data_IF_491894595574
#
_entry.id   IF_491894595574
#
_cell.length_a   1.000
_cell.length_b   1.000
_cell.length_c   1.000
_cell.angle_alpha   90.00
_cell.angle_beta   90.00
_cell.angle_gamma   90.00
#
_symmetry.space_group_name_H-M   'P 1'
#
loop_
_entity.id
_entity.type
_entity.pdbx_description
1 polymer ?
#
# COMPACT_ATOMS: atom_id res chain seq x y z
N UNK A 1 18.35 -15.13 16.00
CA UNK A 1 18.34 -15.03 14.56
C UNK A 1 16.81 -15.29 13.88
N UNK A 2 16.36 -14.28 13.94
CA UNK A 2 14.57 -14.94 13.57
C UNK A 2 15.06 -15.28 11.97
N UNK A 3 14.35 -16.62 11.58
CA UNK A 3 14.20 -17.27 10.03
C UNK A 3 13.02 -16.74 9.30
N UNK A 4 13.69 -15.74 8.25
CA UNK A 4 12.94 -14.95 7.93
C UNK A 4 11.57 -15.55 6.83
N UNK A 5 12.58 -17.12 6.25
CA UNK A 5 12.02 -18.18 5.59
C UNK A 5 10.74 -18.66 6.11
N UNK A 6 10.93 -19.21 7.37
CA UNK A 6 9.89 -19.54 7.93
C UNK A 6 8.48 -18.13 8.59
N UNK A 7 8.94 -17.14 8.26
CA UNK A 7 7.65 -16.26 9.18
C UNK A 7 8.46 -14.82 8.17
N UNK A 8 8.50 -15.21 6.88
CA UNK A 8 8.90 -14.18 6.10
C UNK A 8 7.53 -13.65 5.90
N UNK A 9 6.50 -14.00 5.16
CA UNK A 9 4.74 -13.27 4.91
C UNK A 9 4.78 -12.79 6.66
N UNK A 10 4.71 -13.00 7.51
CA UNK A 10 3.77 -12.40 9.01
C UNK A 10 5.25 -10.98 8.65
N UNK A 11 6.60 -11.03 9.04
CA UNK A 11 7.19 -9.96 8.97
C UNK A 11 7.12 -9.16 7.99
N UNK A 12 6.99 -9.54 6.74
CA UNK A 12 6.59 -8.40 5.75
C UNK A 12 5.35 -7.43 6.15
N UNK A 13 4.45 -8.59 6.40
CA UNK A 13 3.22 -7.72 5.99
C UNK A 13 2.98 -7.05 7.47
N UNK A 14 3.25 -7.27 8.42
CA UNK A 14 3.46 -6.40 9.90
C UNK A 14 4.44 -5.31 9.61
N UNK A 15 5.82 -5.44 8.99
CA UNK A 15 6.47 -4.12 8.75
C UNK A 15 6.02 -3.16 7.52
N UNK A 16 5.35 -3.72 7.10
CA UNK A 16 4.79 -2.80 5.92
C UNK A 16 3.16 -2.08 6.90
N UNK A 17 2.76 -2.76 7.22
CA UNK A 17 1.40 -2.59 8.18
C UNK A 17 2.44 -1.30 9.24
N UNK A 18 2.97 -1.75 10.06
CA UNK A 18 3.70 -0.39 10.92
C UNK A 18 4.28 0.85 10.32
N UNK A 19 4.65 0.81 9.18
CA UNK A 19 5.33 1.80 8.03
C UNK A 19 3.81 2.75 7.87
N UNK A 20 3.14 2.29 7.21
CA UNK A 20 1.81 2.85 6.95
C UNK A 20 0.88 3.43 8.01
N UNK A 21 1.22 2.38 8.95
CA UNK A 21 0.25 3.05 10.05
C UNK A 21 1.02 4.66 11.04
N UNK A 22 2.62 4.72 10.24
CA UNK A 22 2.90 5.54 11.31
C UNK A 22 2.60 7.01 10.40
N UNK A 23 2.11 7.05 9.01
CA UNK A 23 1.79 7.98 8.29
C UNK A 23 0.49 9.05 9.07
N UNK A 24 0.44 9.93 8.82
CA UNK A 24 -0.92 10.51 9.78
C UNK A 24 -2.25 10.42 8.60
N UNK A 25 -1.53 10.31 7.38
CA UNK A 25 -2.81 10.36 6.43
C UNK A 25 -3.28 8.95 6.44
N UNK A 26 -2.76 7.91 6.91
CA UNK A 26 -3.40 6.46 7.15
C UNK A 26 -4.09 6.30 8.35
N UNK A 27 -5.26 6.14 7.99
CA UNK A 27 -6.00 5.64 9.46
C UNK A 27 -6.58 4.31 9.72
N UNK A 28 -6.27 2.93 8.71
CA UNK A 28 -6.79 2.49 8.90
C UNK A 28 -5.76 1.43 7.96
N UNK A 29 -5.04 -0.10 7.91
CA UNK A 29 -4.58 -0.70 7.37
C UNK A 29 -5.27 -2.26 8.03
N UNK A 30 -5.51 -2.60 6.19
CA UNK A 30 -6.25 -3.59 6.13
C UNK A 30 -5.33 -5.24 5.24
N UNK A 31 -5.79 -5.67 5.07
CA UNK A 31 -5.11 -7.13 4.28
C UNK A 31 -5.87 -8.50 3.73
N UNK A 32 -5.93 -9.00 2.75
CA UNK A 32 -6.42 -9.67 2.21
C UNK A 32 -7.04 -9.52 0.91
N UNK A 33 -8.27 -10.28 0.35
CA UNK A 33 -8.83 -10.15 -0.72
C UNK A 33 -9.43 -8.75 -0.66
N UNK A 34 -9.58 -7.95 -2.01
CA UNK A 34 -9.69 -6.77 -1.97
C UNK A 34 -11.73 -6.82 -1.76
N UNK A 35 -12.25 -7.36 -2.04
CA UNK A 35 -13.62 -7.81 -1.84
C UNK A 35 -14.12 -8.01 -0.14
N UNK A 36 -12.60 -8.08 0.81
CA UNK A 36 -12.74 -8.05 2.10
C UNK A 36 -12.52 -6.51 2.73
N UNK A 37 -12.84 -5.71 1.68
CA UNK A 37 -12.89 -4.54 2.53
C UNK A 37 -14.04 -3.91 2.82
N UNK A 38 -14.49 -3.97 4.13
CA UNK A 38 -15.78 -2.78 4.32
C UNK A 38 -16.27 -1.49 3.84
N UNK A 39 -16.58 -1.39 2.85
CA UNK A 39 -16.32 0.08 1.92
C UNK A 39 -17.61 1.15 3.02
N UNK A 40 -18.79 -0.05 3.41
CA UNK A 40 -19.47 0.73 4.35
C UNK A 40 -19.57 1.35 5.09
N UNK A 41 -18.42 1.19 6.01
CA UNK A 41 -17.30 1.73 7.45
C UNK A 41 -16.64 3.26 6.96
N UNK A 42 -17.21 4.52 6.98
CA UNK A 42 -16.64 5.19 6.60
C UNK A 42 -15.54 5.63 7.77
N UNK A 43 -15.85 5.46 8.93
CA UNK A 43 -14.51 6.06 9.88
C UNK A 43 -12.90 5.16 9.71
N UNK A 44 -12.93 3.89 8.14
CA UNK A 44 -11.89 3.52 8.26
C UNK A 44 -10.83 4.32 7.47
N UNK A 45 -11.59 5.32 6.98
CA UNK A 45 -10.77 6.20 6.19
C UNK A 45 -9.88 7.12 6.62
N UNK A 46 -9.06 7.78 5.87
CA UNK A 46 -8.23 7.03 5.27
C UNK A 46 -7.76 5.38 5.05
N UNK A 47 -7.38 4.57 4.14
CA UNK A 47 -7.58 3.34 4.04
C UNK A 47 -6.32 2.94 3.24
N UNK A 48 -4.94 1.92 4.01
CA UNK A 48 -4.60 1.58 3.14
C UNK A 48 -4.52 -0.35 2.82
N UNK A 49 -4.92 -0.87 1.91
CA UNK A 49 -4.88 -2.05 1.87
C UNK A 49 -3.75 -3.03 0.92
N UNK A 50 -3.33 -4.08 1.79
CA UNK A 50 -2.43 -5.01 1.22
C UNK A 50 -2.70 -6.36 0.59
N UNK A 51 -2.47 -6.40 -0.37
CA UNK A 51 -3.28 -7.66 -1.49
C UNK A 51 -1.23 -8.67 -1.68
N UNK A 52 -1.51 -9.60 -1.51
CA UNK A 52 -0.08 -10.79 -1.69
C UNK A 52 -0.38 -10.85 -2.74
N UNK A 53 0.12 -10.64 -3.97
CA UNK A 53 -0.42 -11.65 -5.07
C UNK A 53 0.44 -13.16 -5.73
N UNK A 54 1.42 -12.83 -5.33
CA UNK A 54 1.68 -14.29 -5.26
C UNK A 54 3.55 -14.35 -4.73
N UNK A 55 4.22 -15.51 -4.24
CA UNK A 55 5.36 -15.37 -4.09
C UNK A 55 6.07 -16.60 -4.46
N UNK A 56 7.41 -15.87 -4.91
CA UNK A 56 8.12 -16.97 -5.75
C UNK A 56 9.66 -17.70 -4.25
N UNK A 57 9.36 -18.93 -4.79
CA UNK A 57 10.29 -19.50 -3.97
C UNK A 57 11.81 -19.58 -4.78
N UNK A 58 12.56 -19.09 -3.90
CA UNK A 58 13.83 -19.27 -4.72
C UNK A 58 14.90 -20.09 -3.49
N UNK A 59 15.68 -20.43 -4.24
CA UNK A 59 17.17 -20.98 -3.13
C UNK A 59 17.51 -20.21 -2.44
N UNK A 60 17.66 -18.84 -2.10
CA UNK A 60 18.07 -17.99 -1.38
C UNK A 60 17.36 -16.63 -1.01
N UNK A 61 16.30 -17.01 -1.77
CA UNK A 61 15.14 -15.23 -1.77
C UNK A 61 13.82 -16.33 -1.46
N UNK A 62 13.30 -15.10 -1.30
CA UNK A 62 11.05 -14.64 -1.13
C UNK A 62 11.23 -13.19 -1.61
N UNK A 63 10.50 -13.85 -3.38
CA UNK A 63 10.05 -12.38 -4.00
C UNK A 63 8.83 -12.74 -3.38
N UNK A 64 8.03 -11.78 -3.02
CA UNK A 64 6.61 -11.22 -2.44
C UNK A 64 6.19 -10.11 -3.88
N UNK A 65 5.53 -10.58 -4.54
CA UNK A 65 4.42 -9.09 -5.73
C UNK A 65 3.28 -9.18 -4.72
N UNK A 66 2.90 -8.08 -4.54
CA UNK A 66 2.08 -7.18 -3.58
C UNK A 66 1.72 -6.14 -4.07
N UNK A 67 0.68 -5.81 -3.86
CA UNK A 67 -0.59 -4.61 -4.18
C UNK A 67 -0.92 -3.88 -2.85
N UNK A 68 -0.61 -2.82 -2.88
CA UNK A 68 -0.85 -2.11 -1.63
C UNK A 68 -2.09 -0.53 -2.17
N UNK A 69 -3.00 -0.64 -2.25
CA UNK A 69 -4.14 0.51 -2.13
C UNK A 69 -3.89 1.37 -1.24
N UNK A 70 -4.01 2.73 -1.70
CA UNK A 70 -3.86 3.85 -0.59
C UNK A 70 -5.18 4.97 -1.58
N UNK A 71 -6.40 4.64 -0.16
CA UNK A 71 -7.43 5.70 -0.76
C UNK A 71 -7.99 6.53 0.24
N UNK A 72 -8.82 7.19 -0.39
CA UNK A 72 -10.04 8.12 1.00
C UNK A 72 -11.43 8.29 -0.09
N UNK A 73 -12.05 8.77 0.46
CA UNK A 73 -13.60 9.05 0.25
C UNK A 73 -13.93 10.39 -0.58
N UNK A 74 -13.92 9.92 -1.28
CA UNK A 74 -14.22 11.61 -2.75
C UNK A 74 -15.26 12.96 -1.89
N UNK A 75 -15.09 13.62 -1.22
CA UNK A 75 -15.73 14.80 -0.90
C UNK A 75 -16.23 15.49 -2.25
N UNK A 76 -17.57 15.89 -2.38
CA UNK A 76 -18.13 16.25 -3.41
C UNK A 76 -18.92 17.68 -2.54
N UNK A 77 -18.79 18.99 -3.28
CA UNK A 77 -19.22 20.29 -2.97
C UNK A 77 -20.44 20.65 -4.10
N UNK A 78 -21.63 21.09 -3.44
CA UNK A 78 -22.87 21.13 -3.95
C UNK A 78 -22.49 22.72 -4.56
N UNK A 79 -21.91 23.08 -4.24
CA UNK A 79 -21.62 25.04 -4.85
C UNK A 79 -21.14 24.82 -6.29
N UNK A 80 -21.19 25.86 -6.99
CA UNK A 80 -21.22 26.24 -8.12
C UNK A 80 -19.50 25.77 -8.32
N UNK A 81 -18.95 25.30 -9.73
CA UNK A 81 -17.90 25.07 -9.65
C UNK A 81 -17.15 26.18 -10.27
N UNK A 82 -15.90 27.10 -9.67
CA UNK A 82 -14.87 27.84 -9.96
C UNK A 82 -14.10 27.63 -10.49
N UNK A 83 -13.52 26.32 -10.36
CA UNK A 83 -12.42 25.65 -11.14
C UNK A 83 -12.53 24.59 -12.16
N UNK A 84 -12.45 24.70 -13.19
CA UNK A 84 -12.55 23.97 -14.35
C UNK A 84 -12.15 22.86 -14.27
N UNK A 85 -10.74 22.76 -13.92
CA UNK A 85 -10.02 22.05 -14.22
C UNK A 85 -10.21 21.39 -12.53
N UNK A 86 -10.01 21.79 -11.60
CA UNK A 86 -10.02 20.64 -10.26
C UNK A 86 -11.69 19.97 -9.80
N UNK A 87 -12.43 21.01 -10.52
CA UNK A 87 -14.19 21.05 -10.33
C UNK A 87 -14.27 21.04 -8.51
N UNK A 88 -15.67 20.65 -8.43
CA UNK A 88 -15.97 20.62 -6.88
C UNK A 88 -15.92 19.36 -6.04
N UNK A 89 -14.82 18.64 -6.27
CA UNK A 89 -14.26 17.44 -5.23
C UNK A 89 -13.01 17.63 -4.99
N UNK A 90 -12.90 16.41 -4.26
CA UNK A 90 -11.11 16.76 -3.62
C UNK A 90 -10.63 15.78 -3.97
N UNK A 91 -10.87 15.05 -5.28
CA UNK A 91 -10.05 13.97 -5.94
C UNK A 91 -8.28 14.25 -5.79
N UNK A 92 -7.94 15.48 -6.16
CA UNK A 92 -7.26 15.40 -6.77
C UNK A 92 -6.12 16.09 -5.58
N UNK A 93 -6.54 16.44 -4.74
CA UNK A 93 -6.14 16.41 -3.19
C UNK A 93 -5.64 15.06 -2.24
N UNK A 94 -6.72 14.36 -2.63
CA UNK A 94 -6.33 12.74 -2.54
C UNK A 94 -5.60 12.11 -2.89
N UNK A 95 -5.34 12.44 -4.45
CA UNK A 95 -4.40 11.68 -5.02
C UNK A 95 -2.86 12.22 -4.58
N UNK A 96 -2.93 13.25 -4.75
CA UNK A 96 -1.53 13.91 -4.11
C UNK A 96 -1.37 13.66 -2.47
N UNK A 97 -1.96 13.53 -1.81
CA UNK A 97 -1.61 12.85 -0.42
C UNK A 97 -1.29 11.20 -0.25
N UNK A 98 -1.96 10.55 -1.43
CA UNK A 98 -2.19 9.47 -1.39
C UNK A 98 -0.72 8.42 -2.10
N UNK A 99 -0.79 9.09 -2.67
CA UNK A 99 0.56 9.09 -3.45
C UNK A 99 1.40 9.14 -2.69
N UNK A 100 1.85 10.94 -1.68
CA UNK A 100 3.15 10.76 -0.85
C UNK A 100 3.16 9.61 0.13
N UNK A 101 1.97 9.16 0.61
CA UNK A 101 2.19 7.72 1.38
C UNK A 101 2.51 6.39 0.80
N UNK A 102 2.11 6.11 -0.80
CA UNK A 102 2.96 5.14 -0.97
C UNK A 102 4.75 5.20 -1.25
N UNK A 103 4.65 6.62 -1.59
CA UNK A 103 5.92 7.01 -2.45
C UNK A 103 6.90 6.89 -0.95
N UNK A 104 6.53 7.07 0.18
CA UNK A 104 7.52 7.17 1.49
C UNK A 104 7.57 5.72 1.72
N UNK A 105 6.60 5.26 1.74
CA UNK A 105 6.78 3.45 1.76
C UNK A 105 8.43 3.18 0.91
N UNK A 106 8.04 3.42 -0.36
CA UNK A 106 8.86 3.14 -1.29
C UNK A 106 10.39 3.30 -0.62
N UNK A 107 10.39 4.92 -0.88
CA UNK A 107 11.57 5.21 -0.48
C UNK A 107 12.19 4.60 0.67
N UNK A 108 11.92 4.08 1.68
CA UNK A 108 11.99 3.57 2.74
C UNK A 108 12.39 2.26 2.76
N UNK A 109 11.96 1.63 1.60
CA UNK A 109 12.67 0.31 1.27
C UNK A 109 13.69 0.64 -0.05
N UNK A 110 13.74 1.56 -0.72
CA UNK A 110 14.78 1.77 -1.25
C UNK A 110 16.14 2.09 -0.63
N UNK A 111 16.30 3.05 0.35
CA UNK A 111 17.05 3.76 0.68
C UNK A 111 17.03 4.10 2.38
N UNK A 112 15.64 3.96 3.32
CA UNK A 112 15.20 3.86 4.49
C UNK A 112 15.75 2.52 5.24
N UNK A 113 15.41 2.78 6.62
CA UNK A 113 15.22 1.64 7.52
C UNK A 113 15.44 0.00 7.31
N UNK A 114 14.21 0.02 6.43
CA UNK A 114 13.50 -1.51 5.60
C UNK A 114 14.56 -1.80 4.86
N UNK A 115 15.32 -0.71 3.74
CA UNK A 115 16.38 -1.74 3.22
C UNK A 115 17.10 -2.17 4.27
N UNK A 116 17.95 -1.79 5.26
CA UNK A 116 19.02 -2.15 6.11
C UNK A 116 18.09 -3.34 6.66
N UNK A 117 17.16 -3.52 6.88
CA UNK A 117 16.40 -4.11 7.78
C UNK A 117 16.36 -5.64 6.81
N UNK A 118 16.88 -5.63 5.47
CA UNK A 118 16.88 -6.46 4.42
C UNK A 118 15.95 -7.24 3.99
N UNK A 119 15.10 -6.14 3.39
CA UNK A 119 13.62 -6.04 2.47
C UNK A 119 13.68 -5.26 1.43
N UNK A 120 14.56 -6.27 0.58
CA UNK A 120 14.98 -5.38 -0.91
C UNK A 120 13.93 -5.12 -1.82
N UNK A 121 13.59 -4.04 -2.18
CA UNK A 121 13.00 -3.56 -3.28
C UNK A 121 13.31 -3.77 -4.94
N UNK A 122 12.75 -5.31 -5.88
CA UNK A 122 13.21 -5.25 -6.72
C UNK A 122 12.42 -4.74 -7.98
N UNK A 123 13.03 -3.41 -8.90
CA UNK A 123 12.88 -3.16 -9.96
C UNK A 123 12.15 -1.86 -9.41
N UNK A 124 11.33 -1.18 -10.50
CA UNK A 124 10.61 -0.21 -9.90
C UNK A 124 8.94 -0.39 -9.89
N UNK A 125 8.82 0.27 -8.80
CA UNK A 125 7.15 0.04 -8.13
C UNK A 125 5.94 0.99 -9.42
N UNK A 126 5.41 0.57 -9.81
CA UNK A 126 3.89 1.02 -10.43
C UNK A 126 2.99 1.17 -9.72
N UNK A 127 2.42 2.80 -10.16
CA UNK A 127 1.45 3.26 -9.25
C UNK A 127 0.32 3.61 -10.60
N UNK A 128 -0.75 3.07 -10.35
CA UNK A 128 -1.97 3.08 -11.29
C UNK A 128 -2.86 3.97 -10.44
N UNK A 129 -3.36 5.23 -10.80
CA UNK A 129 -4.45 6.36 -10.16
C UNK A 129 -5.78 5.15 -10.72
N UNK A 130 -6.53 5.73 -9.46
CA UNK A 130 -8.21 5.52 -9.29
C UNK A 130 -8.98 6.32 -9.22
N UNK A 131 -10.21 6.73 -9.52
CA UNK A 131 -11.10 7.60 -9.37
C UNK A 131 -12.49 7.01 -9.43
N UNK A 132 -13.01 7.37 -8.39
CA UNK A 132 -14.87 7.21 -8.36
C UNK A 132 -15.06 5.68 -8.35
N UNK A 133 -14.00 5.08 -7.68
CA UNK A 133 -13.86 3.67 -7.86
C UNK A 133 -14.93 3.33 -6.29
N UNK A 134 -16.18 2.18 -6.39
CA UNK A 134 -16.50 1.54 -5.48
C UNK A 134 -18.15 2.09 -5.25
N UNK A 135 -18.89 2.00 -4.51
CA UNK A 135 -20.38 2.58 -4.29
C UNK A 135 -19.76 3.87 -3.31
N UNK A 136 -18.64 4.02 -2.38
CA UNK A 136 -18.63 4.88 -1.65
C UNK A 136 -17.87 5.79 -2.67
N UNK A 137 -17.85 6.20 -3.57
CA UNK A 137 -17.07 6.84 -4.38
C UNK A 137 -15.30 7.25 -3.76
N UNK A 138 -14.57 6.50 -4.16
CA UNK A 138 -13.20 6.04 -3.34
C UNK A 138 -12.35 6.80 -4.63
N UNK A 139 -11.02 7.54 -4.45
CA UNK A 139 -9.76 7.67 -5.21
C UNK A 139 -8.83 7.60 -4.46
N UNK A 140 -7.73 7.01 -4.98
CA UNK A 140 -6.59 6.90 -4.52
C UNK A 140 -5.46 6.19 -5.75
N UNK A 141 -4.53 5.21 -5.39
CA UNK A 141 -3.82 4.71 -6.15
C UNK A 141 -3.36 3.18 -5.65
N UNK A 142 -2.84 2.64 -6.75
CA UNK A 142 -2.51 1.23 -6.70
C UNK A 142 -0.95 1.41 -6.90
N UNK A 143 -0.62 0.89 -5.67
CA UNK A 143 0.97 0.43 -6.21
C UNK A 143 1.48 -0.88 -6.27
N UNK A 144 2.04 -1.41 -7.55
CA UNK A 144 2.63 -2.92 -7.64
C UNK A 144 3.79 -3.30 -7.42
N UNK A 145 4.13 -3.80 -6.65
CA UNK A 145 5.84 -4.25 -6.21
C UNK A 145 6.59 -5.13 -5.68
N UNK A 146 7.75 -5.50 -6.23
CA UNK A 146 8.33 -7.16 -5.65
C UNK A 146 9.33 -6.55 -4.75
N UNK A 147 8.86 -7.32 -3.66
CA UNK A 147 9.86 -7.45 -2.36
C UNK A 147 10.85 -8.70 -2.37
N UNK A 148 12.10 -8.47 -2.54
CA UNK A 148 12.72 -9.57 -1.64
C UNK A 148 13.01 -9.70 -0.63
N UNK A 149 12.84 -11.02 0.51
CA UNK A 149 13.68 -11.27 1.62
C UNK A 149 14.62 -12.55 1.43
N UNK A 150 15.03 -12.48 2.57
CA UNK A 150 16.30 -13.63 2.87
C UNK A 150 15.36 -15.06 2.84
N UNK A 151 15.53 -15.77 2.02
CA UNK A 151 15.20 -17.38 2.18
C UNK A 151 16.49 -18.09 3.53
N UNK A 152 15.91 -18.12 4.72
CA UNK A 152 17.23 -19.25 5.18
C UNK A 152 16.29 -20.17 5.90
N UNK A 153 15.73 -21.18 5.73
CA UNK A 153 15.05 -22.15 5.81
C UNK A 153 16.48 -23.32 5.62
N UNK A 154 17.25 -24.20 6.26
CA UNK A 154 18.01 -25.06 6.45
C UNK A 154 16.99 -26.23 6.29
N UNK A 155 17.39 -26.86 5.20
CA UNK A 155 16.66 -28.47 5.31
C UNK A 155 18.10 -29.31 5.95
N UNK A 156 17.76 -29.85 6.72
CA UNK A 156 18.73 -30.68 7.57
C UNK A 156 18.66 -32.56 6.62
#
# INVERSE_FOLDING_TARGET
MSQQGIRGFYQLTETIKTQLLADINVNTVTTGDITDINLGKQDMFPLSHIIINNVVVNEQTLDFNISILACDIVNQSKLETTDIFTGNNDVQNILNTQLAVLNKLIQKLRMGNLHTDMYQLDGSPSLDPFYDRFENQLAGWTATMNIQIYNDIYIC
#
